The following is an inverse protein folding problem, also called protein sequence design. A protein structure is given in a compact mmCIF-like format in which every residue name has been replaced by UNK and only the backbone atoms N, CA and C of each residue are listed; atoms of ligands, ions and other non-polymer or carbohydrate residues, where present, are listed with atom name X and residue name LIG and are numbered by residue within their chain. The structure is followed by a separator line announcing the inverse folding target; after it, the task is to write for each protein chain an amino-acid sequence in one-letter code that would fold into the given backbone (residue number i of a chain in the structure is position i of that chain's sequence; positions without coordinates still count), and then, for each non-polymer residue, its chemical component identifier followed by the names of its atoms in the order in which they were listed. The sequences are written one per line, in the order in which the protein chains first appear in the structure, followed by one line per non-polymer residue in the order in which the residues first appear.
data_IF_895749198416
#
_entry.id   IF_895749198416
#
_cell.length_a   1.000
_cell.length_b   1.000
_cell.length_c   1.000
_cell.angle_alpha   90.00
_cell.angle_beta   90.00
_cell.angle_gamma   90.00
#
_symmetry.space_group_name_H-M   'P 1'
#
loop_
_entity.id
_entity.type
_entity.pdbx_description
1 polymer ?
#
# COMPACT_ATOMS: atom_id res chain seq x y z
N UNK A 1 31.82 33.21 -2.93
CA UNK A 1 33.00 31.87 -2.51
C UNK A 1 32.18 30.68 -3.17
N UNK A 2 32.92 30.11 -4.07
CA UNK A 2 32.05 29.28 -5.00
C UNK A 2 32.36 28.17 -4.53
N UNK A 3 31.35 27.55 -4.49
CA UNK A 3 31.06 25.30 -4.05
C UNK A 3 31.53 24.84 -5.54
N UNK A 4 32.47 23.74 -5.28
CA UNK A 4 32.84 22.52 -6.17
C UNK A 4 32.34 21.81 -6.37
N UNK A 5 31.71 21.13 -7.64
CA UNK A 5 30.86 20.39 -7.96
C UNK A 5 31.85 19.21 -8.06
N UNK A 6 31.72 17.78 -7.70
CA UNK A 6 32.31 16.79 -8.08
C UNK A 6 31.06 15.74 -9.08
N UNK A 7 32.15 14.96 -10.06
CA UNK A 7 31.78 13.92 -10.32
C UNK A 7 32.31 12.98 -10.91
N UNK A 8 31.09 11.88 -10.46
CA UNK A 8 30.98 10.63 -10.74
C UNK A 8 30.44 9.51 -11.85
N UNK A 9 31.34 8.73 -11.78
CA UNK A 9 31.32 7.81 -13.09
C UNK A 9 30.97 6.08 -12.33
N UNK A 10 29.34 6.48 -12.99
CA UNK A 10 28.64 4.85 -12.38
C UNK A 10 28.34 4.01 -14.13
N UNK A 11 29.10 2.52 -13.74
CA UNK A 11 29.11 1.86 -14.77
C UNK A 11 27.30 1.49 -15.01
N UNK A 12 27.04 1.87 -16.06
CA UNK A 12 25.52 1.58 -16.57
C UNK A 12 25.22 0.52 -16.83
N UNK A 13 25.76 -0.91 -16.23
CA UNK A 13 24.24 -2.14 -16.63
C UNK A 13 23.17 -2.08 -16.23
N UNK A 14 22.04 -2.41 -17.28
CA UNK A 14 21.04 -1.96 -17.61
C UNK A 14 20.11 -3.28 -16.43
N UNK A 15 19.37 -2.87 -15.49
CA UNK A 15 18.82 -3.52 -14.90
C UNK A 15 17.60 -4.15 -15.43
N UNK A 16 17.43 -3.43 -16.55
CA UNK A 16 16.37 -3.97 -17.70
C UNK A 16 16.26 -5.45 -17.95
N UNK A 17 17.41 -5.57 -18.43
CA UNK A 17 17.42 -7.23 -19.10
C UNK A 17 17.09 -8.26 -18.15
N UNK A 18 17.43 -8.18 -16.67
CA UNK A 18 17.87 -9.07 -16.42
C UNK A 18 16.23 -9.29 -15.18
N UNK A 19 15.40 -8.62 -15.23
CA UNK A 19 14.05 -8.53 -14.72
C UNK A 19 12.98 -9.10 -16.09
N UNK A 20 13.69 -8.62 -17.41
CA UNK A 20 12.86 -9.22 -17.90
C UNK A 20 12.48 -10.71 -18.34
N UNK A 21 13.57 -10.96 -18.28
CA UNK A 21 13.74 -12.80 -18.32
C UNK A 21 13.07 -13.47 -16.89
N UNK A 22 13.32 -12.94 -15.60
CA UNK A 22 12.57 -13.61 -14.40
C UNK A 22 10.97 -13.15 -15.10
N UNK A 23 9.97 -11.87 -15.52
CA UNK A 23 8.93 -11.91 -15.65
C UNK A 23 8.38 -13.03 -16.89
N UNK A 24 8.92 -13.34 -17.72
CA UNK A 24 8.78 -14.53 -18.97
C UNK A 24 8.36 -15.46 -18.39
N UNK A 25 9.77 -16.27 -17.55
CA UNK A 25 9.87 -18.13 -16.74
C UNK A 25 8.81 -17.96 -15.84
N UNK A 26 8.06 -16.79 -15.06
CA UNK A 26 7.04 -17.17 -13.85
C UNK A 26 5.60 -17.45 -14.70
N UNK A 27 5.79 -16.50 -15.62
CA UNK A 27 4.38 -16.40 -15.95
C UNK A 27 3.88 -17.73 -17.15
N UNK A 28 4.57 -18.10 -17.84
CA UNK A 28 4.27 -19.10 -18.57
C UNK A 28 3.79 -20.23 -17.93
N UNK A 29 4.70 -20.53 -16.48
CA UNK A 29 3.98 -22.12 -16.08
C UNK A 29 3.11 -21.59 -15.56
N UNK A 30 1.92 -20.38 -15.59
CA UNK A 30 0.70 -20.50 -15.13
C UNK A 30 -0.31 -20.60 -16.13
N UNK A 31 -0.10 -20.53 -17.19
CA UNK A 31 -0.66 -20.47 -18.74
C UNK A 31 -1.04 -21.84 -18.69
N UNK A 32 0.63 -22.72 -18.76
CA UNK A 32 -0.03 -24.03 -19.12
C UNK A 32 -0.57 -25.30 -18.55
N UNK A 33 -0.61 -25.03 -16.81
CA UNK A 33 -1.26 -25.44 -16.14
C UNK A 33 -2.54 -25.56 -16.14
N UNK A 34 -3.48 -24.72 -16.92
CA UNK A 34 -5.27 -24.48 -17.41
C UNK A 34 -4.95 -25.48 -18.31
N UNK A 35 -4.70 -25.47 -19.58
CA UNK A 35 -4.77 -26.19 -20.80
C UNK A 35 -4.33 -27.67 -20.42
N UNK A 36 -3.35 -28.54 -19.48
CA UNK A 36 -3.54 -29.78 -19.30
C UNK A 36 -4.90 -30.20 -18.75
N UNK A 37 -5.69 -29.40 -17.76
CA UNK A 37 -6.94 -30.11 -16.86
C UNK A 37 -8.14 -29.82 -17.89
N UNK A 38 -7.92 -29.40 -19.15
CA UNK A 38 -9.67 -29.55 -19.72
C UNK A 38 -9.09 -30.24 -20.63
N UNK A 39 -8.02 -31.19 -20.95
CA UNK A 39 -7.73 -32.05 -22.06
C UNK A 39 -7.91 -33.49 -21.70
N UNK A 40 -8.31 -33.91 -20.42
CA UNK A 40 -8.29 -35.12 -20.07
C UNK A 40 -9.62 -35.75 -19.91
N UNK A 41 -10.59 -35.12 -19.88
CA UNK A 41 -12.26 -35.47 -20.06
C UNK A 41 -12.80 -36.14 -21.39
N UNK A 42 -12.24 -35.92 -22.13
CA UNK A 42 -12.32 -36.20 -23.91
C UNK A 42 -11.83 -36.48 -24.51
N UNK A 43 -11.51 -38.30 -24.52
CA UNK A 43 -11.08 -38.94 -25.34
C UNK A 43 -11.18 -40.49 -24.92
N UNK A 44 -12.37 -40.85 -24.40
CA UNK A 44 -12.68 -42.20 -24.85
C UNK A 44 -13.46 -42.37 -25.55
N UNK A 45 -13.36 -42.81 -27.04
CA UNK A 45 -13.99 -43.85 -28.29
C UNK A 45 -13.51 -43.60 -29.37
N UNK A 46 -12.97 -44.58 -29.98
CA UNK A 46 -13.15 -45.16 -31.61
C UNK A 46 -11.93 -44.82 -32.12
N UNK A 47 -10.98 -45.97 -32.40
CA UNK A 47 -9.91 -45.35 -33.28
C UNK A 47 -10.51 -46.55 -34.18
N UNK A 48 -10.44 -46.22 -35.57
CA UNK A 48 -10.26 -46.90 -36.78
C UNK A 48 -10.37 -46.24 -37.94
N UNK A 49 -9.02 -46.73 -38.52
CA UNK A 49 -8.57 -46.87 -40.31
C UNK A 49 -8.45 -45.31 -41.19
N UNK A 50 -7.45 -45.24 -41.39
CA UNK A 50 -6.87 -44.96 -43.02
C UNK A 50 -6.63 -43.83 -43.37
N UNK A 51 -4.96 -43.79 -43.69
CA UNK A 51 -4.55 -43.13 -44.21
C UNK A 51 -5.34 -41.62 -45.46
N UNK A 52 -4.45 -40.59 -45.14
CA UNK A 52 -3.65 -39.77 -46.18
C UNK A 52 -2.98 -38.23 -45.37
N UNK A 53 -2.22 -38.03 -46.12
CA UNK A 53 -1.23 -36.98 -45.79
C UNK A 53 -1.75 -35.64 -45.52
N UNK A 54 -1.79 -34.55 -44.52
CA UNK A 54 -1.69 -33.45 -44.38
C UNK A 54 -0.88 -32.77 -43.47
N UNK A 55 -0.01 -32.88 -43.20
CA UNK A 55 0.86 -31.69 -42.17
C UNK A 55 0.91 -30.62 -42.53
N UNK A 56 -0.65 -30.32 -42.13
CA UNK A 56 -0.96 -28.64 -41.52
C UNK A 56 0.77 -28.03 -40.92
N UNK A 57 1.51 -27.88 -41.42
CA UNK A 57 2.47 -26.73 -40.97
C UNK A 57 1.51 -25.81 -40.10
N UNK A 58 1.64 -25.78 -38.40
CA UNK A 58 1.11 -24.93 -37.42
C UNK A 58 2.10 -24.14 -37.76
N UNK A 59 1.99 -22.97 -38.37
CA UNK A 59 2.67 -21.57 -38.38
C UNK A 59 2.66 -21.29 -36.85
N UNK A 60 3.71 -21.96 -35.87
CA UNK A 60 4.31 -20.85 -34.96
C UNK A 60 4.02 -19.53 -35.46
N UNK A 61 2.99 -19.01 -34.79
CA UNK A 61 3.25 -17.44 -34.85
C UNK A 61 3.63 -17.30 -33.27
N UNK A 62 4.75 -17.66 -33.16
CA UNK A 62 5.66 -17.02 -31.94
C UNK A 62 5.27 -15.35 -32.30
N UNK A 63 3.74 -15.31 -31.44
CA UNK A 63 4.15 -13.70 -30.73
C UNK A 63 4.61 -13.75 -29.62
N UNK A 64 5.97 -13.43 -29.85
CA UNK A 64 6.72 -12.73 -28.93
C UNK A 64 5.89 -11.89 -28.28
N UNK A 65 5.49 -12.02 -27.10
CA UNK A 65 4.59 -10.93 -26.42
C UNK A 65 5.47 -10.13 -25.42
N UNK A 66 6.41 -9.13 -26.35
CA UNK A 66 7.05 -7.96 -26.19
C UNK A 66 6.67 -7.21 -25.06
N UNK A 67 6.15 -7.52 -24.06
CA UNK A 67 6.04 -6.66 -23.33
C UNK A 67 7.44 -6.11 -22.32
N UNK A 68 7.34 -5.00 -23.36
CA UNK A 68 7.88 -3.76 -22.62
C UNK A 68 7.77 -2.95 -21.86
N UNK A 69 7.51 -3.62 -20.08
CA UNK A 69 7.32 -2.90 -19.05
C UNK A 69 8.31 -1.87 -18.98
N UNK A 70 7.93 -0.71 -19.13
CA UNK A 70 8.73 0.42 -18.40
C UNK A 70 8.15 1.04 -17.02
N UNK A 71 9.15 1.15 -16.53
CA UNK A 71 8.99 1.52 -14.73
C UNK A 71 8.99 3.19 -14.63
N UNK A 72 7.71 3.61 -14.63
CA UNK A 72 7.69 4.96 -14.06
C UNK A 72 8.81 5.72 -13.61
N UNK A 73 9.21 6.69 -14.72
CA UNK A 73 10.31 7.46 -14.17
C UNK A 73 9.87 8.49 -13.05
N UNK A 74 8.66 8.47 -12.70
CA UNK A 74 8.58 9.25 -11.01
C UNK A 74 8.48 8.61 -9.98
N UNK A 75 8.41 7.31 -9.73
CA UNK A 75 8.83 6.26 -9.00
C UNK A 75 10.30 7.03 -8.51
N UNK A 76 11.30 6.89 -9.81
CA UNK A 76 12.67 6.87 -9.21
C UNK A 76 12.89 8.06 -8.92
N UNK A 77 12.68 8.83 -9.76
CA UNK A 77 13.37 10.23 -9.12
C UNK A 77 12.69 10.79 -7.67
N UNK A 78 11.44 10.31 -7.58
CA UNK A 78 11.13 10.74 -6.27
C UNK A 78 11.85 9.88 -5.03
N UNK A 79 11.79 8.57 -5.38
CA UNK A 79 12.43 7.59 -4.14
C UNK A 79 13.35 8.75 -3.21
N UNK A 80 13.23 8.05 -2.02
CA UNK A 80 14.39 8.27 -1.37
C UNK A 80 14.38 7.25 0.26
N UNK A 81 15.40 7.19 0.70
CA UNK A 81 16.09 6.72 1.34
C UNK A 81 16.44 7.21 2.87
N UNK A 82 15.61 7.17 3.98
CA UNK A 82 15.51 7.40 5.27
C UNK A 82 16.80 6.96 6.10
N UNK A 83 17.33 7.89 6.76
CA UNK A 83 18.44 7.21 7.82
C UNK A 83 18.54 8.33 8.75
N UNK A 84 19.11 7.61 9.81
CA UNK A 84 19.57 8.65 10.56
C UNK A 84 21.50 8.61 11.68
N UNK A 85 21.70 9.80 11.18
CA UNK A 85 22.91 10.31 12.25
C UNK A 85 23.02 9.37 13.22
N UNK A 86 24.18 8.46 13.42
CA UNK A 86 24.41 8.07 14.40
C UNK A 86 26.04 9.28 15.11
N UNK A 87 25.22 9.90 15.96
CA UNK A 87 26.61 10.56 16.86
C UNK A 87 27.55 9.89 17.64
N UNK A 88 28.39 9.32 17.73
CA UNK A 88 28.83 8.19 18.43
C UNK A 88 30.44 8.45 18.04
N UNK A 89 30.97 9.32 16.80
CA UNK A 89 31.73 9.82 17.00
C UNK A 89 32.06 11.50 17.09
N UNK A 90 32.69 11.79 18.28
CA UNK A 90 33.00 13.05 18.75
C UNK A 90 34.31 13.86 17.95
N UNK A 91 34.31 13.94 16.44
CA UNK A 91 35.05 14.87 16.08
C UNK A 91 34.72 16.34 15.72
N UNK A 92 35.24 17.32 16.16
CA UNK A 92 35.03 18.69 16.19
C UNK A 92 34.62 19.40 15.15
N UNK A 93 34.42 18.74 14.00
CA UNK A 93 33.92 19.22 12.67
C UNK A 93 32.09 18.93 12.22
N UNK A 94 31.77 20.27 12.48
CA UNK A 94 30.48 20.36 11.65
C UNK A 94 29.42 19.66 10.30
N UNK A 95 30.54 18.46 10.24
CA UNK A 95 30.04 17.99 8.87
C UNK A 95 29.67 16.57 9.03
N UNK A 96 28.78 15.94 8.64
CA UNK A 96 27.74 14.44 8.70
C UNK A 96 28.80 13.74 8.08
N UNK A 97 29.68 12.64 8.08
CA UNK A 97 29.70 11.73 7.38
C UNK A 97 29.17 10.48 7.36
N UNK A 98 28.65 9.95 5.78
CA UNK A 98 27.60 8.94 5.38
C UNK A 98 27.88 7.91 5.83
N UNK A 99 29.34 7.63 6.34
CA UNK A 99 29.62 6.26 7.05
C UNK A 99 28.64 6.01 8.54
N UNK A 100 28.82 7.38 9.23
CA UNK A 100 27.81 8.02 10.23
C UNK A 100 26.08 7.77 10.04
N UNK A 101 25.66 6.90 8.91
CA UNK A 101 24.40 7.22 8.54
C UNK A 101 23.70 6.04 8.53
N UNK A 102 22.68 5.89 9.53
CA UNK A 102 21.95 4.13 10.04
C UNK A 102 20.98 4.13 8.54
N UNK A 103 20.97 3.16 8.19
CA UNK A 103 19.08 3.11 7.02
C UNK A 103 18.21 2.14 7.65
N UNK A 104 17.02 3.32 7.97
CA UNK A 104 16.19 3.27 8.85
C UNK A 104 14.99 2.56 7.80
N UNK A 105 15.16 3.05 6.59
CA UNK A 105 14.04 2.52 5.97
C UNK A 105 13.26 3.18 4.04
N UNK A 106 12.83 3.23 3.59
CA UNK A 106 12.08 3.98 2.08
C UNK A 106 11.03 5.15 2.08
N UNK A 107 11.17 5.70 1.59
CA UNK A 107 10.06 7.05 0.96
C UNK A 107 9.79 7.28 -0.16
N UNK A 108 8.65 8.48 -0.44
CA UNK A 108 9.04 9.37 -1.40
C UNK A 108 8.64 10.38 -1.48
N UNK A 109 9.40 11.69 -2.22
CA UNK A 109 8.98 13.04 -2.14
C UNK A 109 7.03 13.09 -3.04
N UNK A 110 6.33 13.86 -2.19
CA UNK A 110 4.96 13.83 -2.81
C UNK A 110 4.79 14.99 -3.44
N UNK A 111 5.37 16.55 -3.22
CA UNK A 111 5.05 17.30 -3.21
C UNK A 111 6.25 18.12 -3.89
N UNK A 112 6.64 19.30 -4.71
CA UNK A 112 7.49 20.22 -5.03
C UNK A 112 7.91 21.33 -3.62
N UNK A 113 7.07 20.90 -2.45
CA UNK A 113 8.19 21.89 -1.57
C UNK A 113 8.71 20.60 -0.57
N UNK A 114 8.89 19.65 -1.33
CA UNK A 114 10.12 18.66 -0.33
C UNK A 114 9.54 17.68 0.73
N UNK A 115 7.66 17.95 0.56
CA UNK A 115 7.35 17.17 1.55
C UNK A 115 7.95 15.35 1.22
N UNK A 116 7.43 14.28 2.51
CA UNK A 116 8.15 13.25 2.39
C UNK A 116 6.96 12.09 2.96
N UNK A 117 6.61 11.28 2.26
CA UNK A 117 5.90 10.02 2.74
C UNK A 117 7.21 8.39 3.28
N UNK A 118 6.87 8.38 4.54
CA UNK A 118 7.54 7.29 4.87
C UNK A 118 6.61 6.15 5.93
N UNK A 119 6.92 4.88 6.47
CA UNK A 119 6.39 4.44 7.70
C UNK A 119 7.06 4.97 8.66
N UNK A 120 5.95 5.30 9.59
CA UNK A 120 6.57 5.67 10.75
C UNK A 120 6.86 5.01 11.86
N UNK A 121 6.80 3.35 11.97
CA UNK A 121 7.80 2.54 12.70
C UNK A 121 9.25 3.01 11.64
N UNK A 122 9.82 3.78 10.98
CA UNK A 122 11.31 3.85 10.34
C UNK A 122 11.34 4.90 11.65
N UNK A 123 10.46 5.96 12.31
CA UNK A 123 11.29 6.83 13.27
C UNK A 123 10.97 6.82 14.53
N UNK A 124 11.72 5.84 15.07
CA UNK A 124 11.91 5.28 16.23
C UNK A 124 11.95 6.19 17.72
N UNK A 125 12.57 7.41 17.51
CA UNK A 125 13.00 8.24 18.49
C UNK A 125 12.78 9.79 17.50
N UNK A 126 11.91 10.68 17.76
CA UNK A 126 11.88 11.64 17.27
C UNK A 126 12.59 13.08 17.67
N UNK A 127 13.88 12.68 18.24
CA UNK A 127 15.14 14.08 18.73
C UNK A 127 16.14 13.27 17.78
N UNK A 128 16.04 12.18 17.29
CA UNK A 128 17.10 11.79 16.42
C UNK A 128 17.40 12.64 15.20
N UNK A 129 18.27 12.97 14.78
CA UNK A 129 18.65 13.62 13.32
C UNK A 129 18.21 12.89 12.07
N UNK A 130 17.51 12.73 11.71
CA UNK A 130 16.49 12.58 10.05
C UNK A 130 17.76 12.93 8.69
N UNK A 131 18.31 12.22 8.13
CA UNK A 131 19.18 12.05 6.99
C UNK A 131 18.11 11.66 5.60
N UNK A 132 17.92 12.20 4.56
CA UNK A 132 16.99 11.96 3.72
C UNK A 132 17.97 11.93 2.47
N UNK A 133 18.04 10.33 2.08
CA UNK A 133 19.27 10.56 0.37
C UNK A 133 18.42 10.60 -0.51
N UNK A 134 18.34 11.37 -1.62
CA UNK A 134 17.43 11.38 -2.90
C UNK A 134 18.33 11.00 -3.91
N UNK A 135 18.61 10.03 -4.47
CA UNK A 135 20.06 9.93 -5.64
C UNK A 135 21.62 10.07 -4.83
N UNK A 136 21.96 11.04 -5.53
CA UNK A 136 23.53 11.91 -4.75
C UNK A 136 23.18 12.99 -3.58
N UNK A 137 22.15 13.06 -3.52
CA UNK A 137 21.81 14.38 -2.66
C UNK A 137 21.41 13.86 -1.03
N UNK A 138 21.77 14.65 -0.46
CA UNK A 138 21.40 14.52 1.33
C UNK A 138 20.68 15.65 1.94
N UNK A 139 20.01 15.54 2.40
CA UNK A 139 19.07 16.40 3.31
C UNK A 139 18.98 16.21 4.94
N UNK A 140 19.07 17.42 5.89
CA UNK A 140 18.66 17.25 7.08
C UNK A 140 16.61 17.43 6.66
N UNK A 141 16.48 16.42 7.47
CA UNK A 141 14.39 16.28 7.82
C UNK A 141 14.37 16.98 8.85
N UNK A 142 13.19 17.51 8.89
CA UNK A 142 12.13 17.98 10.19
C UNK A 142 11.09 16.51 9.90
N UNK A 143 10.82 16.02 11.11
CA UNK A 143 9.35 15.87 11.43
C UNK A 143 8.02 16.79 11.42
N UNK A 144 7.48 16.40 10.37
CA UNK A 144 5.83 17.56 10.48
C UNK A 144 4.96 16.47 11.23
N UNK A 145 4.93 15.30 11.09
CA UNK A 145 3.73 14.41 11.94
C UNK A 145 3.73 13.14 11.79
N UNK A 146 3.65 12.04 12.44
CA UNK A 146 3.74 11.02 12.21
C UNK A 146 2.27 10.40 12.46
N UNK A 147 1.47 9.10 12.47
CA UNK A 147 0.59 8.30 13.18
C UNK A 147 0.83 6.88 13.49
N UNK A 148 0.80 6.29 14.43
CA UNK A 148 1.54 5.03 14.81
C UNK A 148 0.57 4.03 14.13
N UNK A 149 -0.66 4.23 14.17
CA UNK A 149 -1.57 2.93 14.12
C UNK A 149 -1.94 2.73 12.58
N UNK A 150 -1.81 3.66 11.91
CA UNK A 150 -1.69 3.98 10.65
C UNK A 150 -0.50 4.04 9.85
N UNK A 151 0.52 3.75 10.28
CA UNK A 151 2.00 3.81 9.80
C UNK A 151 2.78 4.86 9.26
N UNK A 152 1.83 5.84 8.82
CA UNK A 152 2.24 6.91 8.33
C UNK A 152 3.28 8.12 8.52
N UNK A 153 4.29 8.32 8.53
CA UNK A 153 5.11 9.81 8.63
C UNK A 153 5.04 10.42 7.90
N UNK A 154 4.96 11.79 8.09
CA UNK A 154 5.30 13.17 6.55
C UNK A 154 6.48 14.07 7.53
N UNK A 155 7.85 13.43 7.21
CA UNK A 155 9.27 14.06 6.98
C UNK A 155 8.88 15.24 5.91
N UNK A 156 10.00 16.72 5.89
CA UNK A 156 9.86 17.77 4.99
C UNK A 156 11.87 17.80 4.74
N UNK A 157 11.91 18.45 3.64
CA UNK A 157 13.50 18.72 3.31
C UNK A 157 13.31 19.84 2.81
N UNK A 158 14.37 20.58 2.80
CA UNK A 158 14.48 21.58 1.87
C UNK A 158 15.79 22.06 1.21
N UNK A 159 15.31 21.96 -0.39
CA UNK A 159 15.89 21.97 -1.54
C UNK A 159 16.39 22.87 -2.60
N UNK A 160 17.42 23.84 -2.74
CA UNK A 160 17.03 24.79 -3.94
C UNK A 160 16.81 24.29 -5.26
N UNK A 161 17.18 22.79 -5.13
CA UNK A 161 16.92 22.48 -6.88
C UNK A 161 15.53 21.74 -7.08
N UNK A 162 15.08 21.47 -8.50
CA UNK A 162 13.61 21.20 -8.38
C UNK A 162 13.17 19.59 -8.02
N UNK A 163 12.61 19.47 -7.03
CA UNK A 163 12.85 17.86 -6.66
C UNK A 163 11.65 17.75 -7.92
N UNK A 164 11.10 15.75 -8.25
CA UNK A 164 10.69 15.28 -8.60
C UNK A 164 9.73 14.53 -7.55
N UNK A 165 8.63 14.18 -8.13
CA UNK A 165 8.03 13.89 -6.77
C UNK A 165 6.68 13.32 -7.57
N UNK A 166 5.74 12.09 -6.44
CA UNK A 166 4.74 11.27 -7.05
C UNK A 166 3.62 12.31 -6.07
N UNK A 167 2.62 12.94 -7.13
CA UNK A 167 1.60 13.73 -6.89
C UNK A 167 0.19 12.59 -5.96
N UNK A 168 0.17 13.51 -4.87
CA UNK A 168 -1.12 12.97 -4.05
C UNK A 168 -2.38 13.03 -4.62
N UNK A 169 -2.32 14.17 -5.84
CA UNK A 169 -3.43 14.13 -6.70
C UNK A 169 -3.66 13.21 -8.19
N UNK A 170 -2.42 12.47 -8.17
CA UNK A 170 -2.74 11.76 -9.38
C UNK A 170 -2.39 10.29 -8.88
N UNK A 171 -3.38 10.26 -7.37
CA UNK A 171 -4.12 8.39 -7.08
C UNK A 171 -5.00 7.78 -7.55
N UNK A 172 -4.75 6.30 -7.25
CA UNK A 172 -5.62 5.43 -7.74
C UNK A 172 -6.07 4.18 -6.68
N UNK A 173 -7.76 4.18 -6.50
CA UNK A 173 -7.81 3.25 -5.29
C UNK A 173 -9.17 2.58 -5.74
N UNK A 174 -9.02 2.52 -7.05
CA UNK A 174 -10.48 1.34 -7.86
C UNK A 174 -9.64 0.14 -7.98
N UNK A 175 -8.39 -0.50 -7.48
CA UNK A 175 -7.59 -1.01 -8.08
C UNK A 175 -8.59 -2.54 -7.97
N UNK A 176 -8.33 -3.66 -9.23
CA UNK A 176 -8.85 -5.13 -9.21
C UNK A 176 -7.78 -5.76 -8.80
N UNK A 177 -8.40 -6.85 -8.28
CA UNK A 177 -6.90 -8.28 -7.79
C UNK A 177 -6.77 -8.83 -9.71
N UNK A 178 -5.62 -9.26 -9.30
CA UNK A 178 -4.98 -9.53 -10.76
C UNK A 178 -3.96 -8.24 -11.36
N UNK A 179 -4.29 -6.63 -10.93
CA UNK A 179 -3.99 -5.83 -11.61
C UNK A 179 -2.09 -5.38 -11.06
N UNK A 180 -1.55 -5.02 -12.47
CA UNK A 180 0.09 -4.97 -12.11
C UNK A 180 0.43 -3.87 -10.96
N UNK A 181 1.17 -4.04 -10.15
CA UNK A 181 1.59 -2.84 -9.41
C UNK A 181 3.02 -2.80 -9.37
N UNK A 182 3.61 -1.17 -8.74
CA UNK A 182 5.38 -2.08 -8.62
C UNK A 182 5.89 -0.76 -7.75
N UNK A 183 6.29 -1.56 -7.00
CA UNK A 183 7.23 -1.07 -6.08
C UNK A 183 8.89 -0.96 -5.88
N UNK A 184 9.15 0.73 -5.57
CA UNK A 184 10.59 1.12 -5.43
C UNK A 184 10.77 1.58 -4.32
N UNK A 185 12.35 0.32 -3.81
CA UNK A 185 12.47 0.76 -2.52
C UNK A 185 14.17 0.03 -2.45
N UNK A 186 14.69 0.24 -1.31
CA UNK A 186 15.85 -0.02 -0.81
C UNK A 186 15.49 -1.13 -0.11
N UNK A 187 16.11 -2.74 0.24
CA UNK A 187 16.48 -3.67 1.33
C UNK A 187 17.21 -3.31 1.86
N UNK A 188 17.34 -3.56 3.19
CA UNK A 188 18.29 -3.21 4.67
C UNK A 188 19.37 -4.16 4.42
N UNK A 189 20.46 -3.77 4.50
CA UNK A 189 21.69 -4.74 4.91
C UNK A 189 22.41 -4.72 2.98
N UNK A 190 21.49 -4.04 1.66
CA UNK A 190 21.67 -3.83 0.75
C UNK A 190 21.69 -2.22 0.78
N UNK A 191 23.12 -2.16 -0.24
CA UNK A 191 23.04 -0.48 -0.44
C UNK A 191 22.82 -0.37 -1.59
N UNK A 192 21.82 -0.86 -2.15
CA UNK A 192 21.52 -1.16 -3.89
C UNK A 192 19.62 -0.88 -3.58
N UNK A 193 19.10 0.07 -4.32
CA UNK A 193 17.52 0.43 -4.64
C UNK A 193 17.36 -0.89 -5.70
N UNK A 194 15.85 -1.54 -5.37
CA UNK A 194 15.38 -2.50 -6.61
C UNK A 194 14.28 -1.97 -6.59
N UNK A 195 13.60 -2.71 -7.77
CA UNK A 195 12.15 -2.18 -8.23
C UNK A 195 12.06 -4.00 -8.54
N UNK A 196 10.66 -3.59 -7.33
CA UNK A 196 9.74 -4.98 -7.20
C UNK A 196 8.67 -4.50 -8.32
N UNK A 197 8.28 -5.78 -9.34
CA UNK A 197 6.96 -5.95 -9.34
C UNK A 197 5.74 -7.04 -9.32
N UNK A 198 4.71 -6.96 -9.48
CA UNK A 198 3.70 -7.86 -8.85
C UNK A 198 2.07 -7.42 -8.99
N UNK A 199 1.75 -7.98 -8.33
CA UNK A 199 -0.02 -8.07 -8.68
C UNK A 199 -0.87 -7.63 -7.54
N UNK A 200 -1.89 -7.46 -7.59
CA UNK A 200 -2.52 -7.16 -6.61
C UNK A 200 -3.43 -8.26 -6.37
N UNK A 201 -3.27 -8.92 -4.96
CA UNK A 201 -3.86 -10.11 -4.60
C UNK A 201 -5.52 -9.95 -4.34
N UNK A 202 -5.59 -9.04 -3.78
CA UNK A 202 -6.45 -8.45 -2.81
C UNK A 202 -6.20 -6.74 -2.51
N UNK A 203 -7.51 -6.33 -3.57
CA UNK A 203 -7.09 -4.46 -3.39
C UNK A 203 -7.72 -3.77 -2.05
N UNK A 204 -8.63 -4.34 -0.82
CA UNK A 204 -8.79 -4.27 0.55
C UNK A 204 -8.91 -5.45 1.31
N UNK A 205 -8.15 -5.98 1.74
CA UNK A 205 -7.63 -7.20 2.52
C UNK A 205 -7.59 -6.10 4.78
N UNK A 206 -8.57 -6.88 5.05
CA UNK A 206 -8.99 -6.82 6.03
C UNK A 206 -8.21 -7.78 7.14
N UNK A 207 -8.10 -7.53 8.42
CA UNK A 207 -7.11 -8.41 9.30
C UNK A 207 -7.76 -7.98 10.69
N UNK A 208 -8.83 -9.39 11.30
CA UNK A 208 -9.51 -9.31 12.70
C UNK A 208 -8.86 -9.73 13.60
N UNK A 209 -6.79 -10.01 13.68
CA UNK A 209 -5.79 -10.29 14.35
C UNK A 209 -4.75 -9.84 13.17
N UNK A 210 -4.48 -8.59 13.97
CA UNK A 210 -2.94 -7.58 13.11
C UNK A 210 -2.16 -7.51 14.35
N UNK A 211 -1.05 -8.01 14.24
CA UNK A 211 0.58 -7.97 15.03
C UNK A 211 0.64 -5.75 14.32
N UNK A 212 0.06 -5.05 14.94
CA UNK A 212 0.24 -3.53 14.99
C UNK A 212 2.25 -3.35 14.19
N UNK A 213 2.79 -2.02 14.04
CA UNK A 213 3.74 -2.00 13.98
C UNK A 213 4.64 -1.95 15.31
N UNK A 214 4.14 -1.97 16.57
CA UNK A 214 5.14 -1.99 17.90
C UNK A 214 4.79 -3.29 18.23
N UNK A 215 4.09 -4.20 17.70
CA UNK A 215 4.10 -6.00 18.40
C UNK A 215 2.86 -6.18 18.57
N UNK A 216 2.38 -5.00 18.75
CA UNK A 216 0.94 -5.72 19.53
C UNK A 216 -0.25 -6.20 18.58
N UNK A 217 -0.76 -7.47 19.24
CA UNK A 217 -1.99 -7.94 18.03
C UNK A 217 -3.36 -7.13 18.80
N UNK A 218 -3.54 -6.43 17.83
CA UNK A 218 -4.98 -6.18 17.81
C UNK A 218 -5.66 -5.88 16.48
N UNK A 219 -6.95 -5.92 16.52
CA UNK A 219 -7.58 -6.11 15.27
C UNK A 219 -7.41 -4.22 14.92
N UNK A 220 -6.89 -4.21 13.30
CA UNK A 220 -6.90 -3.47 12.46
C UNK A 220 -7.72 -2.65 12.20
N UNK A 221 -7.65 -1.49 11.72
CA UNK A 221 -8.48 -0.78 11.34
C UNK A 221 -8.68 0.19 9.74
N UNK A 222 -7.39 -0.47 9.53
CA UNK A 222 -7.17 -0.24 8.03
C UNK A 222 -6.93 -1.11 7.09
N UNK A 223 -7.86 -1.10 6.07
CA UNK A 223 -7.34 -1.89 5.37
C UNK A 223 -6.42 -2.00 4.07
N UNK A 224 -5.75 -3.12 3.89
CA UNK A 224 -4.65 -3.05 3.11
C UNK A 224 -4.79 -3.56 1.36
N UNK A 225 -3.62 -3.14 0.61
CA UNK A 225 -3.67 -3.73 -0.41
C UNK A 225 -3.16 -4.66 -0.11
N UNK A 226 -3.01 -6.27 -0.62
CA UNK A 226 -2.09 -7.13 -0.25
C UNK A 226 -1.67 -7.39 -2.13
N UNK A 227 -0.19 -7.58 -1.96
CA UNK A 227 0.37 -7.86 -3.02
C UNK A 227 1.33 -8.75 -3.10
N UNK A 228 1.69 -9.55 -4.46
CA UNK A 228 2.77 -10.63 -4.98
C UNK A 228 4.12 -10.06 -4.36
N UNK A 229 4.68 -8.77 -4.82
CA UNK A 229 5.86 -8.46 -5.05
C UNK A 229 6.56 -8.64 -3.70
N UNK A 230 7.56 -9.06 -4.24
CA UNK A 230 9.09 -9.40 -3.34
C UNK A 230 9.23 -8.40 -2.17
N UNK A 231 8.48 -7.88 -0.96
CA UNK A 231 8.84 -6.95 -0.28
C UNK A 231 9.82 -7.45 0.90
N UNK A 232 10.89 -6.97 0.95
CA UNK A 232 11.98 -7.24 2.05
C UNK A 232 12.35 -5.92 2.85
N UNK A 233 12.25 -6.43 4.62
CA UNK A 233 13.10 -5.46 5.51
C UNK A 233 13.67 -4.21 4.58
N UNK A 234 13.12 -2.66 4.74
CA UNK A 234 13.71 -2.01 4.74
C UNK A 234 13.11 -0.85 3.45
N UNK A 235 12.38 -1.90 2.99
CA UNK A 235 11.02 -1.48 1.85
C UNK A 235 9.97 -0.27 2.30
N UNK A 236 9.56 -0.51 3.50
CA UNK A 236 8.79 0.27 4.45
C UNK A 236 8.91 1.89 4.08
N UNK A 237 7.50 2.38 3.34
CA UNK A 237 7.23 3.71 3.36
C UNK A 237 7.84 3.68 1.00
N UNK A 238 8.07 2.73 1.10
CA UNK A 238 8.50 2.53 -0.53
C UNK A 238 6.40 2.96 -1.01
N UNK A 239 7.02 3.88 -2.07
CA UNK A 239 5.72 3.94 -3.04
C UNK A 239 5.20 2.40 -3.97
N UNK A 240 3.58 2.37 -3.88
CA UNK A 240 3.45 1.23 -5.03
C UNK A 240 2.53 2.21 -5.97
N UNK A 241 3.04 1.50 -6.61
CA UNK A 241 2.42 2.69 -7.99
C UNK A 241 1.38 1.69 -9.37
N UNK A 242 0.47 2.14 -10.08
CA UNK A 242 0.56 1.33 -11.34
C UNK A 242 1.43 1.52 -12.40
N UNK A 243 1.43 0.58 -13.98
CA UNK A 243 2.08 1.43 -14.79
C UNK A 243 1.89 1.94 -15.53
N UNK A 244 1.10 3.18 -14.92
CA UNK A 244 1.01 4.56 -15.18
C UNK A 244 1.71 5.61 -14.52
N UNK A 245 2.20 4.82 -13.30
CA UNK A 245 3.03 5.51 -12.38
C UNK A 245 2.22 6.52 -11.64
N UNK A 246 0.67 5.98 -11.63
CA UNK A 246 -0.39 6.50 -10.34
C UNK A 246 -0.59 6.04 -9.11
N UNK A 247 -0.12 6.76 -8.00
CA UNK A 247 0.05 6.13 -6.60
C UNK A 247 -1.09 5.52 -6.18
N UNK A 248 -1.04 4.29 -6.10
CA UNK A 248 -1.96 3.52 -5.67
C UNK A 248 -1.81 3.10 -4.37
N UNK A 249 -0.54 3.23 -3.19
CA UNK A 249 -0.65 2.93 -2.18
C UNK A 249 1.15 3.48 -1.29
N UNK A 250 1.58 2.85 -0.11
CA UNK A 250 2.37 2.80 0.20
C UNK A 250 2.94 1.43 0.89
N UNK A 251 4.09 1.33 0.96
CA UNK A 251 4.38 -0.28 1.54
C UNK A 251 4.70 -0.30 2.80
N UNK A 252 3.98 -1.02 3.84
CA UNK A 252 4.07 -1.08 4.90
C UNK A 252 4.69 -2.04 5.75
N UNK A 253 4.18 -3.74 5.31
CA UNK A 253 4.99 -4.62 5.84
C UNK A 253 4.75 -5.69 4.74
N UNK A 254 5.30 -6.80 5.30
CA UNK A 254 5.19 -7.97 4.46
C UNK A 254 4.56 -9.19 5.36
N UNK A 255 3.77 -9.99 5.51
CA UNK A 255 2.73 -10.73 5.94
C UNK A 255 2.94 -12.01 5.28
N UNK A 256 3.65 -13.34 5.77
CA UNK A 256 3.60 -14.72 5.11
C UNK A 256 4.59 -14.39 3.62
N UNK A 257 3.97 -14.55 3.04
CA UNK A 257 4.57 -14.50 1.47
C UNK A 257 4.18 -13.05 0.60
N UNK A 258 3.33 -12.35 1.31
CA UNK A 258 2.76 -11.16 0.56
C UNK A 258 3.03 -9.81 1.21
N UNK A 259 3.16 -8.77 0.45
CA UNK A 259 3.50 -7.71 0.11
C UNK A 259 1.81 -6.75 1.38
N UNK A 260 1.86 -5.98 2.07
CA UNK A 260 0.93 -4.95 2.51
C UNK A 260 0.98 -3.39 2.00
N UNK A 261 0.02 -3.13 1.64
CA UNK A 261 0.63 -1.22 1.44
C UNK A 261 -0.59 -0.98 1.59
N UNK A 262 -0.53 0.15 2.30
CA UNK A 262 -1.75 0.91 2.99
C UNK A 262 -2.05 1.76 1.48
N UNK A 263 -3.86 1.91 1.05
CA UNK A 263 -4.20 2.77 -0.32
C UNK A 263 -4.05 3.97 -0.22
N UNK A 264 -4.19 4.13 -1.59
CA UNK A 264 -3.74 6.04 -1.68
C UNK A 264 -4.35 6.92 -0.82
N UNK A 265 -5.63 6.63 -1.20
CA UNK A 265 -6.80 7.82 -0.71
C UNK A 265 -6.96 7.73 0.47
N UNK A 266 -6.72 6.82 1.66
CA UNK A 266 -6.43 6.90 3.15
C UNK A 266 -4.93 7.27 3.35
N UNK A 267 -4.45 7.24 2.64
CA UNK A 267 -2.42 7.70 3.03
C UNK A 267 -2.74 9.23 2.48
N UNK A 268 -3.34 9.49 1.05
CA UNK A 268 -3.60 10.79 1.33
C UNK A 268 -4.28 11.77 2.35
N UNK A 269 -5.38 11.47 2.49
CA UNK A 269 -6.39 11.66 4.17
C UNK A 269 -5.02 12.30 5.13
N UNK A 270 -4.55 11.30 5.52
CA UNK A 270 -3.74 11.34 6.84
C UNK A 270 -2.22 12.08 6.32
N UNK A 271 -2.00 11.77 5.28
CA UNK A 271 -0.84 12.54 4.86
C UNK A 271 -1.00 13.97 5.18
N UNK A 272 -2.50 14.71 4.75
CA UNK A 272 -2.70 16.05 4.55
C UNK A 272 -2.95 17.03 5.75
N UNK A 273 -3.68 15.72 6.71
CA UNK A 273 -3.90 16.19 8.19
C UNK A 273 -2.55 16.50 8.91
N UNK A 274 -1.53 15.73 9.02
CA UNK A 274 0.08 15.53 9.49
C UNK A 274 0.07 17.10 8.99
N UNK A 275 0.26 16.93 7.54
CA UNK A 275 0.88 17.91 6.63
C UNK A 275 0.91 19.34 7.42
N UNK A 276 -0.66 19.35 7.73
CA UNK A 276 -1.19 20.80 7.99
C UNK A 276 -1.09 20.86 9.73
N UNK A 277 -1.33 20.38 10.34
CA UNK A 277 -1.82 20.32 11.40
C UNK A 277 -0.89 19.48 12.83
N UNK A 278 0.22 18.96 11.94
CA UNK A 278 1.25 17.95 12.78
C UNK A 278 0.59 16.44 13.38
N UNK A 279 -1.04 16.44 13.38
CA UNK A 279 -1.63 15.47 13.87
C UNK A 279 -2.47 15.10 13.19
N UNK A 280 -3.02 13.67 13.30
CA UNK A 280 -4.24 13.22 12.48
C UNK A 280 -5.33 12.42 14.13
N UNK A 281 -6.40 13.00 14.04
CA UNK A 281 -6.99 11.85 14.93
C UNK A 281 -7.81 11.02 14.16
N UNK A 282 -7.89 9.87 14.31
CA UNK A 282 -9.14 8.92 13.52
C UNK A 282 -10.40 9.47 13.49
N UNK A 283 -10.77 9.63 12.41
CA UNK A 283 -12.39 10.20 12.45
C UNK A 283 -13.14 8.94 13.20
N UNK A 284 -13.83 9.50 14.24
CA UNK A 284 -14.78 8.43 15.13
C UNK A 284 -16.29 8.81 15.18
N UNK A 285 -16.94 7.48 14.75
CA UNK A 285 -18.84 8.18 15.48
C UNK A 285 -19.15 7.75 16.45
N UNK A 286 -18.32 7.08 17.55
CA UNK A 286 -18.23 7.04 19.29
C UNK A 286 -19.07 5.49 19.26
N UNK A 287 -19.13 4.65 18.17
CA UNK A 287 -19.68 2.95 18.40
C UNK A 287 -18.82 2.29 18.52
N UNK A 288 -19.07 0.94 19.75
CA UNK A 288 -18.47 0.35 19.78
C UNK A 288 -18.82 -0.92 18.87
N UNK A 289 -18.60 -1.87 18.10
CA UNK A 289 -19.13 -2.71 17.17
C UNK A 289 -18.80 -3.83 17.99
N UNK A 290 -19.27 -5.32 17.46
CA UNK A 290 -19.35 -6.36 17.87
C UNK A 290 -19.68 -7.13 16.52
N UNK A 291 -18.90 -7.78 15.80
CA UNK A 291 -19.00 -8.67 14.38
C UNK A 291 -19.64 -10.09 15.07
N UNK A 292 -20.83 -10.40 13.97
CA UNK A 292 -21.20 -11.82 14.91
C UNK A 292 -21.23 -12.64 13.07
N UNK A 293 -20.59 -13.85 13.12
CA UNK A 293 -20.66 -14.32 11.96
C UNK A 293 -21.88 -15.66 12.17
N UNK A 294 -22.67 -15.80 11.68
CA UNK A 294 -23.73 -17.08 11.15
C UNK A 294 -23.42 -17.59 9.80
N UNK A 295 -23.39 -18.74 10.31
CA UNK A 295 -23.28 -20.36 9.71
C UNK A 295 -25.01 -20.04 8.98
N UNK A 296 -25.13 -19.90 7.48
CA UNK A 296 -26.56 -20.88 7.23
C UNK A 296 -26.60 -22.19 7.05
N UNK A 297 -27.99 -22.26 7.70
CA UNK A 297 -28.13 -23.81 7.40
C UNK A 297 -28.13 -24.89 6.28
N UNK A 298 -27.24 -24.57 5.18
CA UNK A 298 -26.95 -24.79 4.20
C UNK A 298 -25.07 -24.69 4.34
N UNK A 299 -24.93 -24.39 5.02
CA UNK A 299 -23.46 -24.64 5.30
C UNK A 299 -22.17 -23.93 4.76
N UNK A 300 -22.32 -23.64 3.16
CA UNK A 300 -21.89 -22.78 2.27
C UNK A 300 -21.58 -21.32 2.57
N UNK A 301 -22.92 -20.48 3.35
CA UNK A 301 -22.48 -19.09 3.25
C UNK A 301 -22.40 -18.54 4.70
N UNK A 302 -21.26 -17.41 4.57
CA UNK A 302 -21.57 -16.93 6.48
C UNK A 302 -22.05 -15.35 6.12
N UNK A 303 -22.93 -15.03 6.81
CA UNK A 303 -23.78 -14.17 6.71
C UNK A 303 -22.40 -13.23 8.28
N UNK A 304 -22.12 -11.95 7.98
CA UNK A 304 -21.59 -11.01 8.64
C UNK A 304 -22.43 -9.95 9.03
N UNK A 305 -23.08 -9.68 10.51
CA UNK A 305 -23.77 -8.73 11.12
C UNK A 305 -22.63 -7.97 12.07
N UNK A 306 -22.81 -6.60 11.24
CA UNK A 306 -21.51 -5.89 12.03
C UNK A 306 -23.23 -4.77 13.15
N UNK A 307 -23.10 -5.61 14.34
CA UNK A 307 -23.99 -5.19 14.83
C UNK A 307 -23.47 -3.99 16.14
N UNK A 308 -24.12 -3.02 16.77
CA UNK A 308 -23.58 -1.86 17.42
C UNK A 308 -23.46 -2.97 19.06
N UNK A 309 -22.67 -2.96 19.68
CA UNK A 309 -22.58 -3.17 20.92
C UNK A 309 -22.77 -2.34 21.60
N UNK A 310 -22.16 -1.28 21.76
CA UNK A 310 -22.03 -0.20 23.04
C UNK A 310 -22.24 1.28 22.17
N UNK A 311 -22.30 2.38 22.96
CA UNK A 311 -22.71 3.82 22.16
C UNK A 311 -22.05 4.49 23.18
N UNK A 312 -20.62 5.15 22.69
CA UNK A 312 -20.22 5.93 23.59
C UNK A 312 -20.69 7.55 24.35
N UNK A 313 -21.09 7.53 25.64
CA UNK A 313 -21.64 8.90 25.91
C UNK A 313 -21.47 10.08 25.02
N UNK A 314 -22.20 11.28 25.11
CA UNK A 314 -21.74 12.35 24.15
C UNK A 314 -21.62 12.47 23.23
N UNK A 315 -21.53 11.46 21.94
CA UNK A 315 -20.82 10.54 20.96
C UNK A 315 -22.22 11.34 19.91
N UNK A 316 -21.24 11.69 18.75
CA UNK A 316 -22.22 11.41 17.65
C UNK A 316 -23.40 10.52 17.06
N UNK A 317 -22.85 9.42 17.48
CA UNK A 317 -23.69 8.25 17.07
C UNK A 317 -24.59 8.28 18.62
N UNK A 318 -24.85 8.85 19.87
CA UNK A 318 -25.56 8.50 20.46
C UNK A 318 -26.74 10.15 19.78
N UNK A 319 -25.98 11.24 19.80
CA UNK A 319 -26.86 12.62 19.83
C UNK A 319 -27.92 12.08 18.28
N UNK A 320 -27.26 11.74 16.99
CA UNK A 320 -28.10 10.52 15.80
C UNK A 320 -29.13 9.79 16.70
N UNK A 321 -28.88 9.65 17.27
CA UNK A 321 -29.87 8.32 18.07
C UNK A 321 -30.02 6.60 17.49
N UNK A 322 -28.37 6.61 17.55
CA UNK A 322 -28.41 5.12 17.44
C UNK A 322 -28.50 4.48 18.40
N UNK A 323 -28.52 3.09 18.77
CA UNK A 323 -28.85 2.35 20.18
C UNK A 323 -27.80 0.62 19.98
N UNK A 324 -27.60 0.62 21.00
CA UNK A 324 -27.15 -0.88 21.67
C UNK A 324 -28.37 -1.79 20.57
N UNK A 325 -27.53 -2.72 19.44
CA UNK A 325 -28.71 -3.62 19.07
C UNK A 325 -28.64 -3.35 17.77
N UNK A 326 -28.15 -2.18 17.43
CA UNK A 326 -28.77 -1.69 16.32
C UNK A 326 -27.71 -2.72 15.13
N UNK A 327 -27.95 -2.70 13.78
CA UNK A 327 -27.32 -3.73 13.00
C UNK A 327 -26.80 -2.50 11.65
N UNK A 328 -25.68 -2.40 11.56
CA UNK A 328 -25.55 -1.71 10.34
C UNK A 328 -25.46 -2.36 8.73
N UNK A 329 -26.19 -1.24 8.14
CA UNK A 329 -26.28 -1.98 6.95
C UNK A 329 -25.38 -1.49 5.61
N UNK A 330 -25.67 0.17 5.77
CA UNK A 330 -24.90 0.81 4.51
C UNK A 330 -24.65 2.10 5.16
N UNK A 331 -23.18 2.93 4.54
CA UNK A 331 -23.22 3.75 4.89
C UNK A 331 -22.42 4.52 3.44
N UNK A 332 -23.35 5.97 3.29
CA UNK A 332 -22.96 6.93 2.42
C UNK A 332 -23.77 6.00 0.77
N UNK A 333 -24.50 5.11 1.01
CA UNK A 333 -24.87 4.21 0.68
C UNK A 333 -24.02 2.96 -0.33
N UNK A 334 -22.69 2.37 0.46
CA UNK A 334 -21.92 1.35 0.75
C UNK A 334 -22.21 0.18 1.58
N UNK A 335 -22.63 -0.71 1.10
CA UNK A 335 -22.79 -1.88 1.76
C UNK A 335 -21.75 -2.05 3.21
N UNK A 336 -21.93 -2.46 4.28
CA UNK A 336 -20.91 -2.21 5.62
C UNK A 336 -21.30 -4.04 6.27
N UNK A 337 -19.89 -4.75 6.14
CA UNK A 337 -19.98 -6.06 6.42
C UNK A 337 -18.89 -5.97 7.71
N UNK A 338 -17.93 -5.03 7.87
CA UNK A 338 -16.84 -5.25 8.67
C UNK A 338 -16.64 -3.86 9.51
N UNK A 339 -16.05 -3.33 10.43
CA UNK A 339 -15.54 -2.38 10.89
C UNK A 339 -14.83 -1.40 10.43
N UNK A 340 -13.46 -2.30 9.46
CA UNK A 340 -12.51 -1.87 8.56
C UNK A 340 -13.06 -0.97 7.23
N UNK A 341 -14.72 -1.42 6.59
CA UNK A 341 -15.55 -0.63 5.97
C UNK A 341 -15.60 1.13 6.51
N UNK A 342 -16.00 0.86 7.60
CA UNK A 342 -16.55 2.31 8.52
C UNK A 342 -15.40 3.63 8.70
N UNK A 343 -13.91 2.42 8.73
CA UNK A 343 -13.27 3.23 9.19
C UNK A 343 -12.57 3.55 7.81
N UNK A 344 -12.66 2.78 6.41
CA UNK A 344 -11.76 3.44 4.88
C UNK A 344 -13.24 4.62 4.40
N UNK A 345 -14.46 4.64 4.80
CA UNK A 345 -15.53 5.80 4.65
C UNK A 345 -15.12 7.02 5.34
N UNK A 346 -14.84 6.79 6.15
CA UNK A 346 -14.99 8.13 7.65
C UNK A 346 -13.59 8.58 7.16
N UNK A 347 -12.76 8.17 6.31
CA UNK A 347 -11.14 8.36 6.53
C UNK A 347 -11.18 8.86 4.57
N UNK A 348 -11.53 8.31 3.83
CA UNK A 348 -11.82 8.94 2.71
C UNK A 348 -12.65 9.72 2.04
N UNK A 349 -13.71 10.16 2.88
CA UNK A 349 -14.90 10.98 2.42
C UNK A 349 -14.65 12.15 3.10
N UNK A 350 -15.33 12.90 2.00
CA UNK A 350 -15.41 14.75 2.36
C UNK A 350 -16.70 14.96 3.10
N UNK A 351 -17.99 13.56 3.04
CA UNK A 351 -19.26 13.88 3.23
C UNK A 351 -19.17 13.51 4.54
N UNK A 352 -19.44 14.72 5.29
CA UNK A 352 -20.11 14.82 6.91
C UNK A 352 -21.35 15.87 6.86
N UNK A 353 -22.76 15.48 7.28
CA UNK A 353 -23.00 13.94 8.12
C UNK A 353 -22.51 12.52 7.18
N UNK A 354 -22.42 11.65 7.37
CA UNK A 354 -22.54 10.37 6.84
C UNK A 354 -23.89 9.90 6.70
N UNK A 355 -24.72 9.23 6.13
CA UNK A 355 -25.98 8.74 6.04
C UNK A 355 -25.75 7.22 6.36
N UNK A 356 -26.30 6.79 7.67
CA UNK A 356 -26.03 5.78 7.98
C UNK A 356 -27.53 4.61 7.92
N UNK A 357 -27.61 3.25 7.29
CA UNK A 357 -28.92 3.00 7.15
C UNK A 357 -28.47 1.29 8.14
N UNK A 358 -29.76 1.37 9.18
CA UNK A 358 -29.70 0.58 10.08
C UNK A 358 -30.61 -0.26 10.07
N UNK A 359 -30.37 -1.30 10.63
CA UNK A 359 -31.64 -2.22 10.96
C UNK A 359 -31.96 -2.65 12.23
N UNK A 360 -32.95 -1.82 12.66
CA UNK A 360 -33.40 -2.22 14.31
C UNK A 360 -35.23 -2.38 14.28
N UNK A 361 -34.82 -3.62 15.14
CA UNK A 361 -36.54 -4.52 15.30
C UNK A 361 -37.56 -5.06 13.87
N UNK A 362 -36.34 -5.28 12.62
CA UNK A 362 -36.51 -5.79 11.69
C UNK A 362 -37.02 -4.54 10.64
N UNK A 363 -36.80 -3.60 10.97
CA UNK A 363 -36.95 -2.22 10.41
C UNK A 363 -36.11 -1.51 9.71
N UNK A 364 -35.59 -1.18 8.60
CA UNK A 364 -35.03 -0.41 8.43
C UNK A 364 -34.44 1.07 8.53
N UNK A 365 -33.51 1.80 9.14
CA UNK A 365 -34.16 2.87 9.02
C UNK A 365 -32.92 4.06 8.83
N UNK A 366 -32.91 5.05 8.09
CA UNK A 366 -31.67 5.53 7.82
C UNK A 366 -31.67 7.17 8.72
N UNK A 367 -30.17 7.43 9.41
CA UNK A 367 -29.61 8.26 10.43
C UNK A 367 -28.79 9.09 9.73
N UNK A 368 -28.46 10.19 10.37
CA UNK A 368 -27.35 11.45 9.93
C UNK A 368 -26.73 11.96 10.88
N UNK A 369 -25.14 10.98 10.76
CA UNK A 369 -23.97 11.02 11.95
C UNK A 369 -22.81 12.42 11.32
N UNK A 370 -23.04 13.28 12.50
CA UNK A 370 -20.98 14.13 12.03
C UNK A 370 -20.31 13.17 12.54
N UNK A 371 -18.94 13.53 11.77
CA UNK A 371 -18.01 12.86 13.05
C UNK A 371 -16.38 13.86 12.60
#
# INVERSE_FOLDING_TARGET
MNAKMYKFDYIKNSVKDYLQKIFLEKFICLSYCEEINYNKSSNEHMEKKGNVSRQKSLKNTNHELNYSFNIPNNIYNSFVTIHKYNKKNTSSEDTIKVDDLIFLGSGFIYNKNGYILTAAHNIANKEDIFVIKNGDNFFIATIIGLHKESDVCVLKINSKENLSYITLDSIRDDLKQGEVVIAYGQIQKFDKETCSVGIVNHPKQTFSKFENFNGKKQVCLYPFIQISNSINKGMSGSPLVDQHGNLVGMIQKKIDNYGLALPSNVLKNIALLLQNKGTYKEPSLGIIFKEKEFTLKNGSTFKKELKVHNILPKSSAEIAGLKKGDIILSMNKKIINNICQIHEILNSSSVNPVEIEIMRHNKKQKMKVKY
#
